data_IF_909526505681
#
_entry.id   IF_909526505681
#
_cell.length_a   1.000
_cell.length_b   1.000
_cell.length_c   1.000
_cell.angle_alpha   90.00
_cell.angle_beta   90.00
_cell.angle_gamma   90.00
#
_symmetry.space_group_name_H-M   'P 1'
#
loop_
_entity.id
_entity.type
_entity.pdbx_description
1 polymer ?
#
# COMPACT_ATOMS: atom_id res chain seq x y z
N UNK A 1 8.49 -4.76 -2.18
CA UNK A 1 8.06 -3.89 -3.52
C UNK A 1 8.20 -2.57 -3.28
N UNK A 2 8.50 -1.63 -4.47
CA UNK A 2 8.90 -0.01 -4.57
C UNK A 2 8.19 0.71 -3.78
N UNK A 3 6.89 0.45 -4.36
CA UNK A 3 5.27 0.70 -3.63
C UNK A 3 5.82 1.24 -2.15
N UNK A 4 6.00 -0.14 -1.64
CA UNK A 4 5.99 0.14 0.25
C UNK A 4 7.07 1.20 0.55
N UNK A 5 8.50 0.99 -0.27
CA UNK A 5 8.96 2.06 -0.21
C UNK A 5 9.10 3.46 -0.25
N UNK A 6 8.13 3.55 -1.57
CA UNK A 6 7.86 5.09 -1.50
C UNK A 6 6.92 5.46 -0.62
N UNK A 7 5.54 4.57 0.36
CA UNK A 7 5.00 4.94 1.06
C UNK A 7 5.18 5.08 2.45
N UNK A 8 6.59 4.37 2.66
CA UNK A 8 7.77 4.89 3.64
C UNK A 8 8.57 6.35 3.55
N UNK A 9 8.60 6.77 2.61
CA UNK A 9 9.51 7.96 2.27
C UNK A 9 8.70 9.20 2.45
N UNK A 10 7.49 8.81 2.60
CA UNK A 10 6.46 10.08 2.66
C UNK A 10 5.67 10.25 4.18
N UNK A 11 6.03 8.96 5.26
CA UNK A 11 5.68 9.48 6.64
C UNK A 11 7.00 9.16 7.07
N UNK A 12 6.41 10.23 8.32
CA UNK A 12 7.72 10.11 9.77
C UNK A 12 7.86 9.05 11.07
N UNK A 13 6.25 8.52 10.66
CA UNK A 13 6.24 7.66 12.01
C UNK A 13 6.36 5.97 11.85
N UNK A 14 7.70 5.63 12.18
CA UNK A 14 8.19 4.52 12.17
C UNK A 14 6.82 3.28 12.44
N UNK A 15 5.55 3.83 13.08
CA UNK A 15 4.59 2.78 13.21
C UNK A 15 3.95 2.70 12.20
N UNK A 16 3.40 3.69 11.45
CA UNK A 16 3.38 3.96 9.84
C UNK A 16 4.19 3.00 8.66
N UNK A 17 5.40 2.95 9.03
CA UNK A 17 6.54 2.56 7.85
C UNK A 17 5.67 1.04 8.37
N UNK A 18 5.57 0.64 9.29
CA UNK A 18 5.88 -1.32 9.65
C UNK A 18 4.55 -1.43 9.41
N UNK A 19 3.58 -0.86 9.42
CA UNK A 19 2.27 -0.38 9.08
C UNK A 19 2.28 -1.26 7.18
N UNK A 20 3.10 -0.06 6.89
CA UNK A 20 3.40 -0.37 5.32
C UNK A 20 3.97 -1.63 5.06
N UNK A 21 4.67 -2.01 5.83
CA UNK A 21 5.58 -3.35 5.50
C UNK A 21 4.74 -5.09 5.88
N UNK A 22 3.62 -4.29 6.85
CA UNK A 22 2.48 -5.62 7.15
C UNK A 22 1.55 -5.33 6.22
N UNK A 23 1.31 -4.42 5.40
CA UNK A 23 0.40 -4.49 4.11
C UNK A 23 0.98 -5.00 3.03
N UNK A 24 2.22 -4.12 2.87
CA UNK A 24 3.02 -4.78 1.75
C UNK A 24 2.75 -6.88 1.68
N UNK A 25 3.45 -7.34 2.95
CA UNK A 25 3.28 -8.73 3.48
C UNK A 25 2.46 -9.63 2.93
N UNK A 26 1.23 -8.89 3.68
CA UNK A 26 -0.08 -9.03 3.15
C UNK A 26 -0.86 -9.27 1.84
N UNK A 27 -0.12 -8.00 1.16
CA UNK A 27 -0.41 -8.40 -0.80
C UNK A 27 0.13 -9.17 -0.92
N UNK A 28 1.58 -9.16 -0.78
CA UNK A 28 2.20 -10.68 -1.41
C UNK A 28 1.49 -11.93 -1.00
N UNK A 29 1.08 -12.17 0.04
CA UNK A 29 1.20 -13.55 0.32
C UNK A 29 -0.81 -13.40 -0.45
N UNK A 30 -1.23 -12.76 -0.66
CA UNK A 30 -2.46 -12.90 -1.30
C UNK A 30 -2.33 -12.81 -3.18
N UNK A 31 -1.33 -12.91 -3.44
CA UNK A 31 -0.57 -12.68 -5.12
C UNK A 31 -0.83 -11.42 -5.27
N UNK A 32 -1.74 -10.61 -4.68
CA UNK A 32 -2.08 -8.95 -5.44
C UNK A 32 -0.85 -8.51 -6.12
N UNK A 33 -1.09 -8.13 -7.47
CA UNK A 33 0.00 -7.07 -7.76
C UNK A 33 -0.67 -5.70 -7.66
N UNK A 34 0.36 -4.60 -8.36
CA UNK A 34 -0.07 -3.51 -8.33
C UNK A 34 -1.56 -2.91 -9.25
N UNK A 35 -1.72 -4.12 -10.30
CA UNK A 35 -3.03 -3.85 -11.04
C UNK A 35 -4.65 -4.13 -10.50
N UNK A 36 -4.62 -5.20 -9.47
CA UNK A 36 -5.37 -5.97 -9.18
C UNK A 36 -5.25 -5.13 -7.72
N UNK A 37 -4.67 -4.66 -7.00
CA UNK A 37 -4.76 -3.54 -5.58
C UNK A 37 -5.34 -2.60 -6.22
N UNK A 38 -5.17 -2.08 -7.41
CA UNK A 38 -5.62 -1.20 -7.94
C UNK A 38 -7.22 -0.59 -8.39
N UNK A 39 -7.47 -2.37 -8.71
CA UNK A 39 -8.76 -2.35 -9.83
C UNK A 39 -9.57 -2.12 -8.12
N UNK A 40 -9.41 -3.55 -7.05
CA UNK A 40 -10.40 -3.35 -6.06
C UNK A 40 -10.38 -2.85 -5.18
N UNK A 41 -9.53 -1.86 -4.52
CA UNK A 41 -9.41 -1.07 -3.86
C UNK A 41 -10.07 -1.43 -2.64
N UNK A 42 -9.74 -2.27 -2.49
CA UNK A 42 -10.73 -3.08 -0.85
C UNK A 42 -9.73 -2.32 0.38
N UNK A 43 -9.69 -1.55 0.93
CA UNK A 43 -9.39 -0.94 2.35
C UNK A 43 -9.78 -2.17 3.01
N UNK A 44 -11.22 -2.05 3.12
CA UNK A 44 -11.67 -2.92 4.71
C UNK A 44 -10.34 -4.39 4.68
N UNK A 45 -10.48 -4.99 3.00
CA UNK A 45 -9.29 -5.70 3.35
C UNK A 45 -8.30 -5.98 4.34
N UNK A 46 -7.68 -4.95 4.24
CA UNK A 46 -6.45 -4.51 4.97
C UNK A 46 -6.94 -4.12 6.78
N UNK A 47 -7.79 -3.17 6.83
CA UNK A 47 -8.20 -2.80 8.22
C UNK A 47 -8.69 -4.11 8.90
N UNK A 48 -9.65 -5.13 8.06
CA UNK A 48 -9.89 -6.48 8.96
C UNK A 48 -8.72 -7.18 9.26
N UNK A 49 -7.60 -6.83 8.64
CA UNK A 49 -6.46 -7.73 8.93
C UNK A 49 -5.24 -7.19 9.64
N UNK A 50 -5.83 -5.78 10.43
CA UNK A 50 -5.06 -5.21 11.42
C UNK A 50 -4.39 -3.99 11.12
N UNK A 51 -4.24 -3.77 9.55
CA UNK A 51 -3.75 -3.01 8.99
C UNK A 51 -4.30 -1.22 9.60
N UNK A 52 -3.49 -0.26 10.40
CA UNK A 52 -4.08 0.98 10.42
C UNK A 52 -5.07 1.54 9.55
N UNK A 53 -6.03 1.88 9.59
CA UNK A 53 -7.05 2.55 8.60
C UNK A 53 -6.71 3.72 7.80
N UNK A 54 -6.08 4.29 8.18
CA UNK A 54 -5.16 5.43 7.07
C UNK A 54 -4.43 5.23 6.32
N UNK A 55 -3.33 3.94 6.81
CA UNK A 55 -2.90 3.10 5.83
C UNK A 55 -3.13 2.24 4.78
N UNK A 56 -4.50 1.46 5.39
CA UNK A 56 -4.92 0.79 4.56
C UNK A 56 -5.66 1.64 2.92
N UNK A 57 -6.35 2.41 3.94
CA UNK A 57 -7.00 3.59 3.09
C UNK A 57 -6.21 4.03 1.62
N UNK A 58 -4.97 4.50 2.83
CA UNK A 58 -3.67 5.05 1.42
C UNK A 58 -3.02 3.44 0.51
N UNK A 59 -2.97 2.75 0.71
CA UNK A 59 -2.38 1.40 0.59
C UNK A 59 -3.03 0.96 -0.88
N UNK A 60 -4.26 1.08 -1.03
CA UNK A 60 -4.91 0.62 -2.04
C UNK A 60 -5.42 2.08 -2.99
N UNK A 61 -5.48 3.37 -2.28
CA UNK A 61 -5.90 4.19 -3.69
C UNK A 61 -4.40 4.93 -3.80
N UNK A 62 -3.08 4.73 -3.30
CA UNK A 62 -1.94 6.06 -4.11
C UNK A 62 -1.30 4.82 -4.70
N UNK A 63 -1.46 3.60 -5.03
CA UNK A 63 -1.25 3.06 -6.23
C UNK A 63 -0.85 4.05 -7.71
N UNK A 64 -2.43 4.75 -8.14
CA UNK A 64 -1.82 5.27 -9.36
C UNK A 64 -1.54 6.51 -9.24
N UNK A 65 -1.20 7.04 -7.87
CA UNK A 65 -0.21 8.36 -8.22
C UNK A 65 1.05 7.44 -8.00
N UNK A 66 1.26 6.42 -7.48
CA UNK A 66 2.77 6.05 -7.52
C UNK A 66 3.40 5.37 -8.58
N UNK A 67 2.50 4.92 -9.78
CA UNK A 67 2.23 4.35 -11.30
C UNK A 67 3.29 5.71 -12.16
N UNK A 68 1.89 6.79 -12.02
CA UNK A 68 1.93 8.12 -12.60
C UNK A 68 3.23 8.76 -12.30
N UNK A 69 4.11 8.49 -11.19
CA UNK A 69 5.23 9.27 -10.64
C UNK A 69 6.84 8.57 -11.31
N UNK A 70 6.29 6.86 -11.80
CA UNK A 70 7.37 6.16 -12.05
C UNK A 70 7.23 5.63 -13.92
N UNK A 71 6.36 6.33 -14.20
CA UNK A 71 6.17 6.14 -15.84
C UNK A 71 7.06 7.27 -16.30
N UNK A 72 7.25 8.32 -15.94
CA UNK A 72 8.43 9.69 -16.17
C UNK A 72 9.90 9.29 -15.71
N UNK A 73 10.01 7.85 -15.88
CA UNK A 73 11.55 7.15 -16.77
C UNK A 73 11.75 5.92 -17.77
#
# INVERSE_FOLDING_TARGET
MQYCVWHGSKVRSETQKQQYQLARDLTLDKGLDLELLYSDQDAQFYIDHGIMEGVARRWVRDVKLFLDQYDEF
#
